data_IF_130150411173
#
_entry.id   IF_130150411173
#
_cell.length_a   1.000
_cell.length_b   1.000
_cell.length_c   1.000
_cell.angle_alpha   90.00
_cell.angle_beta   90.00
_cell.angle_gamma   90.00
#
_symmetry.space_group_name_H-M   'P 1'
#
loop_
_entity.id
_entity.type
_entity.pdbx_description
1 polymer ?
#
# COMPACT_ATOMS: atom_id res chain seq x y z
N UNK A 1 -26.47 2.15 -16.80
CA UNK A 1 -25.11 2.15 -18.15
C UNK A 1 -24.56 1.02 -17.50
N UNK A 2 -23.64 0.51 -18.59
CA UNK A 2 -22.83 -0.96 -17.88
C UNK A 2 -21.99 -0.44 -17.05
N UNK A 3 -21.27 -0.51 -16.45
CA UNK A 3 -20.09 -0.71 -15.33
C UNK A 3 -19.19 -0.66 -15.67
N UNK A 4 -17.41 0.19 -15.91
CA UNK A 4 -16.77 -0.75 -16.38
C UNK A 4 -15.96 -1.55 -15.21
N UNK A 5 -15.61 -2.62 -16.05
CA UNK A 5 -15.01 -4.00 -15.31
C UNK A 5 -13.84 -3.64 -15.12
N UNK A 6 -13.08 -3.79 -13.87
CA UNK A 6 -11.41 -3.34 -13.98
C UNK A 6 -10.77 -4.91 -13.09
N UNK A 7 -9.75 -5.10 -14.02
CA UNK A 7 -8.71 -6.14 -12.79
C UNK A 7 -7.54 -4.69 -12.20
N UNK A 8 -7.36 -5.14 -10.83
CA UNK A 8 -6.55 -4.40 -10.15
C UNK A 8 -5.21 -5.42 -9.87
N UNK A 9 -4.17 -5.16 -10.85
CA UNK A 9 -2.93 -5.79 -10.42
C UNK A 9 -2.05 -5.55 -9.04
N UNK A 10 -1.74 -6.62 -8.62
CA UNK A 10 -0.79 -5.86 -7.35
C UNK A 10 0.09 -7.05 -6.53
N UNK A 11 0.29 -6.37 -5.25
CA UNK A 11 1.21 -7.08 -4.46
C UNK A 11 0.74 -7.34 -3.01
N UNK A 12 -0.18 -6.93 -3.20
CA UNK A 12 -1.04 -7.11 -1.72
C UNK A 12 -0.92 -5.89 -1.05
N UNK A 13 -0.90 -4.77 -1.25
CA UNK A 13 -0.80 -3.60 -1.18
C UNK A 13 -1.52 -2.10 -1.21
N UNK A 14 -0.61 -1.45 -2.30
CA UNK A 14 -1.27 -0.78 -3.06
C UNK A 14 -2.42 -0.74 -3.74
N UNK A 15 -2.79 -2.22 -4.59
CA UNK A 15 -3.74 -2.38 -5.13
C UNK A 15 -4.76 -2.42 -4.09
N UNK A 16 -5.22 -2.77 -2.98
CA UNK A 16 -5.97 -2.33 -2.16
C UNK A 16 -5.94 -0.99 -1.76
N UNK A 17 -5.06 -0.35 -1.51
CA UNK A 17 -5.37 1.38 -1.27
C UNK A 17 -6.11 1.76 -2.56
N UNK A 18 -5.19 1.44 -3.51
CA UNK A 18 -6.18 2.22 -5.04
C UNK A 18 -7.31 2.11 -5.25
N UNK A 19 -7.70 0.22 -4.89
CA UNK A 19 -9.60 0.21 -4.58
C UNK A 19 -10.33 1.06 -3.67
N UNK A 20 -9.45 1.17 -2.70
CA UNK A 20 -10.17 2.05 -1.85
C UNK A 20 -10.47 3.40 -1.84
N UNK A 21 -9.34 4.01 -2.79
CA UNK A 21 -9.14 5.29 -3.14
C UNK A 21 -10.62 5.62 -4.51
N UNK A 22 -10.21 4.93 -5.15
CA UNK A 22 -10.22 4.97 -6.68
C UNK A 22 -12.07 4.82 -7.10
N UNK A 23 -12.04 3.06 -6.63
CA UNK A 23 -12.93 1.95 -7.29
C UNK A 23 -14.31 1.74 -6.31
N UNK A 24 -13.94 1.65 -4.79
CA UNK A 24 -14.84 1.17 -3.45
C UNK A 24 -16.45 1.79 -3.96
N UNK A 25 -16.09 3.26 -3.88
CA UNK A 25 -17.52 3.76 -3.95
C UNK A 25 -17.88 4.29 -5.00
N UNK A 26 -17.73 3.83 -6.05
CA UNK A 26 -17.67 4.32 -7.62
C UNK A 26 -19.04 3.37 -8.04
N UNK A 27 -19.76 3.56 -8.23
CA UNK A 27 -20.22 2.52 -9.01
C UNK A 27 -20.43 3.12 -10.82
N UNK A 28 -20.01 3.83 -11.27
CA UNK A 28 -19.65 3.58 -12.31
C UNK A 28 -18.47 2.38 -12.65
N UNK A 29 -17.75 2.17 -11.69
CA UNK A 29 -16.31 0.53 -11.93
C UNK A 29 -17.61 -0.46 -11.65
N UNK A 30 -16.79 -1.66 -12.09
CA UNK A 30 -16.88 -2.70 -11.28
C UNK A 30 -15.91 -3.67 -10.86
N UNK A 31 -14.95 -3.67 -9.64
CA UNK A 31 -13.50 -4.43 -9.40
C UNK A 31 -13.90 -6.03 -9.78
N UNK A 32 -13.70 -6.75 -10.49
CA UNK A 32 -13.94 -8.00 -10.89
C UNK A 32 -12.94 -9.00 -10.16
N UNK A 33 -11.77 -8.49 -10.37
CA UNK A 33 -10.59 -9.53 -9.37
C UNK A 33 -9.16 -8.30 -9.01
N UNK A 34 -8.63 -9.16 -7.61
CA UNK A 34 -7.14 -8.72 -8.00
C UNK A 34 -6.24 -9.66 -8.40
N UNK A 35 -4.92 -9.66 -8.57
CA UNK A 35 -3.76 -10.10 -9.09
C UNK A 35 -3.03 -9.81 -7.80
N UNK A 36 -2.19 -10.97 -7.55
CA UNK A 36 -0.89 -11.46 -6.83
C UNK A 36 0.39 -11.97 -7.57
N UNK A 37 1.11 -11.23 -6.68
CA UNK A 37 2.80 -12.02 -7.63
C UNK A 37 3.78 -12.26 -6.06
N UNK A 38 3.78 -11.11 -5.58
CA UNK A 38 5.05 -11.37 -5.02
C UNK A 38 4.52 -11.85 -2.85
N UNK A 39 2.91 -11.43 -2.32
CA UNK A 39 3.06 -12.12 -0.87
C UNK A 39 2.50 -13.26 -1.37
N UNK A 40 3.45 -14.42 -0.30
CA UNK A 40 2.77 -15.69 -0.09
C UNK A 40 1.69 -16.09 0.56
N UNK A 41 0.61 -16.90 0.17
CA UNK A 41 -0.55 -17.38 0.52
C UNK A 41 -1.55 -16.72 0.34
N UNK A 42 -1.56 -15.13 -0.34
CA UNK A 42 -2.70 -14.46 -0.25
C UNK A 42 -3.68 -14.90 -1.49
N UNK A 43 -2.73 -15.55 -2.73
CA UNK A 43 -3.69 -15.79 -4.22
C UNK A 43 -4.74 -17.13 -3.65
N UNK A 44 -5.58 -16.73 -4.19
CA UNK A 44 -6.93 -17.63 -3.65
C UNK A 44 -7.45 -16.92 -2.09
N UNK A 45 -7.39 -16.12 -2.26
CA UNK A 45 -8.29 -15.35 -0.75
C UNK A 45 -8.79 -14.67 -1.96
N UNK A 46 -9.77 -13.63 -0.67
CA UNK A 46 -10.70 -12.62 -1.61
C UNK A 46 -10.14 -11.08 -0.78
N UNK A 47 -10.42 -10.27 -0.89
CA UNK A 47 -10.29 -8.70 -0.15
C UNK A 47 -11.69 -8.83 0.14
N UNK A 48 -11.87 -8.50 1.48
CA UNK A 48 -12.91 -9.17 2.65
C UNK A 48 -13.93 -8.04 2.27
N UNK A 49 -15.51 -8.77 2.28
CA UNK A 49 -16.39 -7.89 2.02
C UNK A 49 -16.75 -6.92 3.00
N UNK A 50 -15.78 -6.63 4.26
CA UNK A 50 -16.30 -6.08 5.73
C UNK A 50 -15.36 -4.86 5.17
N UNK A 51 -14.29 -5.37 4.33
CA UNK A 51 -13.33 -3.60 3.76
C UNK A 51 -13.98 -3.13 2.27
N UNK A 52 -14.63 -3.75 1.73
CA UNK A 52 -14.64 -3.84 0.14
C UNK A 52 -16.35 -2.97 0.10
N UNK A 53 -17.00 -2.87 1.10
CA UNK A 53 -17.96 -1.68 0.99
C UNK A 53 -19.51 -2.46 0.13
N UNK A 54 -20.45 -1.55 0.11
CA UNK A 54 -21.78 -1.87 -0.35
C UNK A 54 -21.78 -2.32 -1.71
N UNK A 55 -21.01 -1.99 -2.19
CA UNK A 55 -21.22 -2.35 -4.16
C UNK A 55 -20.50 -3.46 -4.16
N UNK A 56 -19.63 -4.86 -3.22
CA UNK A 56 -19.01 -5.85 -3.29
C UNK A 56 -19.32 -6.78 -1.79
N UNK A 57 -20.76 -7.12 -1.93
CA UNK A 57 -21.14 -7.71 -0.49
C UNK A 57 -20.35 -8.91 -0.47
N UNK A 58 -19.65 -9.67 -1.33
CA UNK A 58 -19.02 -11.37 -1.33
C UNK A 58 -17.70 -11.02 -1.50
N UNK A 59 -17.28 -9.79 -1.73
CA UNK A 59 -15.69 -8.86 -1.66
C UNK A 59 -15.29 -9.47 -2.81
N UNK A 60 -13.91 -9.25 -3.13
CA UNK A 60 -13.02 -9.34 -3.86
C UNK A 60 -12.23 -10.56 -4.78
N UNK A 61 -11.99 -11.36 -5.32
CA UNK A 61 -11.09 -12.24 -5.71
C UNK A 61 -10.01 -12.11 -6.08
N UNK A 62 -9.19 -12.84 -5.35
CA UNK A 62 -7.75 -12.33 -5.45
C UNK A 62 -6.93 -13.85 -6.11
N UNK A 63 -6.35 -13.50 -7.46
CA UNK A 63 -5.53 -14.49 -8.43
C UNK A 63 -4.23 -14.52 -8.46
N UNK A 64 -3.29 -15.51 -8.54
CA UNK A 64 -2.28 -15.09 -9.08
C UNK A 64 -1.77 -14.44 -10.23
N UNK A 65 -1.06 -13.86 -10.39
CA UNK A 65 -0.85 -13.01 -11.84
C UNK A 65 -0.46 -13.97 -13.05
N UNK A 66 -0.51 -14.96 -12.97
CA UNK A 66 0.14 -15.91 -14.31
C UNK A 66 -1.35 -15.95 -14.92
N UNK A 67 -2.94 -15.20 -14.04
CA UNK A 67 -3.80 -15.70 -14.84
C UNK A 67 -4.92 -14.92 -15.24
N UNK A 68 -3.85 -13.88 -15.30
CA UNK A 68 -4.38 -12.12 -15.79
C UNK A 68 -4.84 -12.09 -17.25
N UNK A 69 -4.59 -13.18 -18.49
CA UNK A 69 -4.85 -13.17 -19.71
C UNK A 69 -6.49 -14.27 -19.78
N UNK A 70 -6.29 -15.11 -18.76
CA UNK A 70 -7.37 -15.83 -19.14
C UNK A 70 -8.62 -15.07 -17.98
N UNK A 71 -8.35 -14.28 -17.04
CA UNK A 71 -9.12 -13.00 -16.05
C UNK A 71 -9.51 -12.14 -17.20
N UNK A 72 -8.83 -11.47 -17.58
CA UNK A 72 -9.33 -10.62 -18.52
C UNK A 72 -10.86 -11.14 -19.78
N UNK A 73 -10.11 -12.08 -20.35
CA UNK A 73 -11.24 -12.73 -21.20
C UNK A 73 -12.50 -13.04 -20.33
N UNK A 74 -12.32 -13.92 -19.10
CA UNK A 74 -13.59 -14.67 -18.43
C UNK A 74 -14.23 -13.62 -17.52
N UNK A 75 -13.66 -12.79 -16.97
CA UNK A 75 -14.40 -11.62 -16.78
C UNK A 75 -14.99 -10.31 -17.53
N UNK A 76 -14.21 -10.41 -18.75
CA UNK A 76 -14.51 -9.34 -19.37
C UNK A 76 -14.01 -7.98 -19.01
N UNK A 77 -12.93 -8.09 -18.62
CA UNK A 77 -12.06 -6.67 -18.10
C UNK A 77 -12.28 -5.53 -18.99
N UNK A 78 -12.48 -4.79 -18.98
CA UNK A 78 -12.43 -3.75 -19.55
C UNK A 78 -10.91 -2.81 -19.46
N UNK A 79 -10.62 -2.75 -18.02
CA UNK A 79 -9.48 -2.31 -17.90
C UNK A 79 -8.51 -3.01 -16.62
N UNK A 80 -7.62 -2.43 -16.86
CA UNK A 80 -6.16 -3.27 -16.20
C UNK A 80 -5.52 -2.09 -15.10
N UNK A 81 -5.60 -2.30 -14.03
CA UNK A 81 -4.30 -1.19 -13.28
C UNK A 81 -3.94 -2.05 -12.79
N UNK A 82 -2.46 -1.42 -13.06
CA UNK A 82 -1.00 -1.91 -12.16
C UNK A 82 -0.97 -1.13 -10.79
N UNK A 83 -0.19 -1.57 -10.08
CA UNK A 83 -0.62 -1.31 -8.51
C UNK A 83 0.13 -1.89 -7.79
N UNK A 84 1.51 -1.74 -8.09
CA UNK A 84 2.86 -1.87 -7.21
C UNK A 84 3.95 -1.53 -7.53
N UNK A 85 4.98 -1.76 -7.18
CA UNK A 85 6.32 -1.16 -7.38
C UNK A 85 7.81 -1.91 -7.45
N UNK A 86 8.58 -1.47 -6.93
CA UNK A 86 10.23 -2.26 -7.74
C UNK A 86 9.92 -3.15 -8.92
N UNK A 87 9.84 -2.69 -9.73
CA UNK A 87 9.86 -4.04 -11.06
C UNK A 87 10.63 -2.40 -11.82
N UNK A 88 11.18 -2.82 -13.25
CA UNK A 88 11.48 -2.24 -14.25
C UNK A 88 10.85 -1.55 -14.78
N UNK A 89 11.00 -0.78 -15.68
CA UNK A 89 10.12 0.40 -16.57
C UNK A 89 9.80 -1.12 -17.83
N UNK A 90 10.91 -1.87 -18.38
CA UNK A 90 10.20 -2.93 -19.42
C UNK A 90 9.27 -3.91 -18.64
N UNK A 91 9.71 -4.49 -17.44
CA UNK A 91 8.34 -5.09 -17.10
C UNK A 91 6.98 -4.69 -17.07
N UNK A 92 7.07 -3.52 -16.72
CA UNK A 92 5.70 -2.50 -16.54
C UNK A 92 4.97 -2.29 -18.33
N UNK A 93 6.24 -1.94 -18.81
CA UNK A 93 5.85 -2.13 -20.55
C UNK A 93 5.19 -3.47 -20.96
N UNK A 94 5.69 -4.42 -21.14
CA UNK A 94 5.48 -6.05 -21.32
C UNK A 94 3.95 -6.09 -20.88
N UNK A 95 3.46 -5.79 -19.44
CA UNK A 95 2.33 -6.19 -18.89
C UNK A 95 1.10 -4.93 -19.63
N UNK A 96 1.84 -4.07 -19.99
CA UNK A 96 0.89 -3.26 -20.81
C UNK A 96 0.49 -4.25 -21.94
N UNK A 97 1.30 -4.55 -22.96
CA UNK A 97 1.29 -5.03 -23.91
C UNK A 97 0.62 -6.17 -24.08
N UNK A 98 0.90 -7.03 -22.94
CA UNK A 98 0.16 -8.13 -22.95
C UNK A 98 -1.31 -7.88 -22.53
N UNK A 99 -1.88 -6.70 -21.97
CA UNK A 99 -3.10 -6.57 -21.83
C UNK A 99 -3.77 -5.72 -22.37
N UNK A 100 -3.00 -4.77 -23.58
CA UNK A 100 -3.48 -4.13 -24.79
C UNK A 100 -3.83 -5.36 -26.11
N UNK A 101 -3.15 -6.24 -25.62
CA UNK A 101 -2.92 -7.29 -26.98
C UNK A 101 -4.29 -8.30 -26.61
N UNK A 102 -5.40 -8.20 -25.23
CA UNK A 102 -6.48 -9.02 -24.78
C UNK A 102 -7.64 -7.80 -25.41
N UNK A 103 -7.32 -6.57 -25.89
CA UNK A 103 -8.08 -5.91 -25.89
C UNK A 103 -8.83 -4.83 -24.31
N UNK A 104 -8.12 -5.02 -23.79
CA UNK A 104 -8.15 -3.95 -22.49
C UNK A 104 -7.84 -2.79 -22.26
N UNK A 105 -7.76 -2.01 -21.43
CA UNK A 105 -7.19 -0.59 -21.35
C UNK A 105 -5.88 -0.89 -20.31
N UNK A 106 -4.96 -0.48 -20.24
CA UNK A 106 -3.97 -0.73 -19.33
C UNK A 106 -3.27 0.85 -18.90
N UNK A 107 -3.61 0.95 -17.64
CA UNK A 107 -3.83 2.43 -16.47
C UNK A 107 -2.48 2.51 -14.94
N UNK A 108 -2.45 3.51 -15.45
CA UNK A 108 -1.40 3.62 -14.46
C UNK A 108 -2.23 4.60 -13.29
N UNK A 109 -2.85 4.37 -12.51
CA UNK A 109 -3.38 5.92 -10.90
C UNK A 109 -2.00 6.88 -10.39
N UNK A 110 -2.16 7.77 -10.89
CA UNK A 110 -1.26 9.00 -10.29
C UNK A 110 -2.03 9.31 -9.00
N UNK A 111 -0.78 9.70 -8.38
CA UNK A 111 -0.63 10.25 -6.75
C UNK A 111 -1.99 10.76 -6.63
N UNK A 112 -2.84 11.93 -7.43
CA UNK A 112 -3.54 13.26 -6.64
C UNK A 112 -5.20 12.12 -6.76
N UNK A 113 -5.40 10.96 -7.44
CA UNK A 113 -5.59 9.67 -6.95
C UNK A 113 -5.97 9.01 -6.13
N UNK A 114 -4.85 9.14 -5.59
CA UNK A 114 -4.65 7.62 -4.66
C UNK A 114 -3.91 8.35 -3.27
N UNK A 115 -3.98 9.88 -3.36
CA UNK A 115 -3.32 10.20 -2.24
C UNK A 115 -3.96 11.05 -0.85
N UNK A 116 -4.24 10.59 0.07
CA UNK A 116 -5.50 10.68 1.34
C UNK A 116 -4.65 12.30 2.05
N UNK A 117 -5.30 13.14 1.56
CA UNK A 117 -4.89 14.82 2.38
C UNK A 117 -5.47 14.27 4.27
N UNK A 118 -4.02 14.80 4.85
CA UNK A 118 -3.79 14.45 6.42
C UNK A 118 -4.31 16.17 7.10
N UNK A 119 -5.04 16.30 8.69
CA UNK A 119 -4.86 17.26 8.84
C UNK A 119 -3.65 17.79 9.60
N UNK A 120 -3.19 16.67 10.13
CA UNK A 120 -1.65 16.72 10.46
C UNK A 120 -0.68 16.82 9.35
N UNK A 121 0.69 17.80 9.18
CA UNK A 121 1.88 17.68 8.73
C UNK A 121 2.27 16.05 8.26
N UNK A 122 2.57 15.76 6.88
CA UNK A 122 2.91 14.67 6.82
C UNK A 122 4.42 14.83 6.50
N UNK A 123 5.83 14.04 7.06
CA UNK A 123 6.42 14.00 6.35
C UNK A 123 6.57 12.38 5.62
N UNK A 124 7.27 12.00 4.57
CA UNK A 124 7.05 11.05 3.96
C UNK A 124 8.86 10.78 3.65
N UNK A 125 8.92 9.29 4.00
CA UNK A 125 10.13 8.62 3.89
C UNK A 125 10.12 7.51 2.71
N UNK A 126 10.65 7.58 1.73
CA UNK A 126 10.88 7.01 0.39
C UNK A 126 12.26 6.63 -0.19
N UNK A 127 12.25 5.73 -1.36
CA UNK A 127 13.55 5.66 -1.64
C UNK A 127 13.25 5.62 -3.14
N UNK A 128 14.54 5.71 -4.11
CA UNK A 128 14.34 5.34 -5.45
C UNK A 128 14.61 3.95 -5.64
N UNK A 129 14.90 2.86 -5.14
CA UNK A 129 14.98 1.67 -4.50
C UNK A 129 14.76 0.99 -3.42
N UNK A 130 14.35 -0.60 -3.00
CA UNK A 130 14.54 -1.06 -1.95
C UNK A 130 15.94 -0.90 -1.77
N UNK A 131 16.08 -1.31 -0.38
CA UNK A 131 17.48 -1.26 0.09
C UNK A 131 18.21 -0.26 0.25
N UNK A 132 17.73 0.77 0.02
CA UNK A 132 18.97 2.25 -0.14
C UNK A 132 19.28 3.10 1.30
N UNK A 133 18.28 2.23 2.23
CA UNK A 133 18.37 2.83 4.09
C UNK A 133 17.31 3.74 4.32
N UNK A 134 16.23 3.18 3.61
CA UNK A 134 14.86 3.68 4.31
C UNK A 134 14.81 4.27 5.77
N UNK A 135 14.93 2.79 6.50
CA UNK A 135 13.93 2.73 7.87
C UNK A 135 15.21 3.42 8.62
N UNK A 136 16.35 3.43 8.25
CA UNK A 136 17.11 3.84 8.87
C UNK A 136 17.23 5.42 9.21
N UNK A 137 16.69 6.15 7.65
CA UNK A 137 16.55 7.51 7.66
C UNK A 137 15.24 7.78 8.54
N UNK A 138 14.24 7.20 8.14
CA UNK A 138 12.82 7.01 9.25
C UNK A 138 13.46 7.19 10.40
N UNK A 139 13.95 6.29 10.95
CA UNK A 139 14.46 6.58 12.53
C UNK A 139 15.03 8.04 13.12
N UNK A 140 16.20 8.18 11.81
CA UNK A 140 16.49 9.56 12.22
C UNK A 140 15.56 10.82 11.82
N UNK A 141 14.97 10.71 11.12
CA UNK A 141 13.56 11.72 10.99
C UNK A 141 12.69 11.68 12.38
N UNK A 142 12.44 10.29 12.61
CA UNK A 142 11.86 10.20 14.29
C UNK A 142 12.46 11.24 15.37
N UNK A 143 13.82 10.85 15.69
CA UNK A 143 14.81 11.22 16.75
C UNK A 143 14.82 12.84 16.70
N UNK A 144 15.10 13.35 15.22
CA UNK A 144 14.66 14.57 15.09
C UNK A 144 13.58 15.35 15.62
N UNK A 145 12.52 14.65 15.35
CA UNK A 145 10.95 15.52 15.72
C UNK A 145 10.94 15.07 16.89
N UNK A 146 11.29 14.27 17.33
CA UNK A 146 10.99 13.84 18.95
C UNK A 146 12.25 15.17 19.39
N UNK A 147 13.27 14.94 19.75
CA UNK A 147 13.97 16.32 20.22
C UNK A 147 13.40 17.54 20.07
N UNK A 148 12.77 17.60 18.68
CA UNK A 148 11.93 19.00 18.87
C UNK A 148 10.84 18.93 19.57
N UNK A 149 10.66 17.98 20.32
CA UNK A 149 9.29 18.06 21.29
C UNK A 149 8.17 17.62 20.24
N UNK A 150 8.16 17.14 19.05
CA UNK A 150 6.41 17.20 18.54
C UNK A 150 6.63 15.23 19.09
N UNK A 151 5.15 15.18 19.17
CA UNK A 151 4.38 13.80 19.09
C UNK A 151 4.21 13.31 17.80
N UNK A 152 4.77 12.39 17.51
CA UNK A 152 5.07 11.71 16.24
C UNK A 152 4.22 10.45 16.01
N UNK A 153 3.71 9.88 15.18
CA UNK A 153 3.60 8.49 15.22
C UNK A 153 3.85 8.42 13.35
N UNK A 154 4.34 7.08 13.57
CA UNK A 154 4.82 6.35 12.12
C UNK A 154 3.82 5.62 11.47
N UNK A 155 3.62 5.61 10.45
CA UNK A 155 2.51 4.85 9.59
C UNK A 155 3.31 4.06 8.74
N UNK A 156 3.26 2.82 8.46
CA UNK A 156 4.20 1.86 7.85
C UNK A 156 2.90 1.25 6.49
N UNK A 157 3.63 1.29 5.44
CA UNK A 157 3.04 0.39 4.34
C UNK A 157 2.70 -0.67 4.42
N UNK A 158 1.80 -1.56 4.15
CA UNK A 158 0.89 -2.70 4.55
C UNK A 158 2.05 -3.88 4.15
N UNK A 159 1.89 -4.70 4.79
CA UNK A 159 2.76 -6.16 5.23
C UNK A 159 1.30 -7.27 5.64
N UNK A 160 0.24 -7.36 4.31
CA UNK A 160 -0.85 -7.88 4.99
C UNK A 160 -0.60 -9.53 4.74
N UNK A 161 0.42 -10.05 5.18
CA UNK A 161 0.36 -11.57 5.92
C UNK A 161 -0.85 -12.36 6.61
N UNK A 162 -1.41 -11.76 7.11
CA UNK A 162 -2.60 -12.51 8.37
C UNK A 162 -4.08 -12.16 7.47
N UNK A 163 -4.63 -11.95 8.15
CA UNK A 163 -6.31 -11.90 7.80
C UNK A 163 -6.39 -10.33 7.41
N UNK A 164 -6.98 -9.76 6.46
CA UNK A 164 -7.31 -8.66 6.13
C UNK A 164 -8.21 -7.77 6.75
N UNK A 165 -9.07 -8.10 7.11
CA UNK A 165 -10.61 -7.81 7.88
C UNK A 165 -9.63 -7.45 9.47
N UNK A 166 -8.64 -8.11 10.20
CA UNK A 166 -8.63 -8.33 11.13
C UNK A 166 -7.25 -6.71 11.19
N UNK A 167 -6.91 -7.05 10.07
CA UNK A 167 -5.47 -5.66 9.85
C UNK A 167 -5.85 -5.07 9.25
N UNK A 168 -7.67 -4.16 8.95
CA UNK A 168 -8.08 -3.06 8.95
C UNK A 168 -7.25 -1.86 9.42
N UNK A 169 -6.96 -1.78 10.89
CA UNK A 169 -6.56 -0.88 11.33
C UNK A 169 -5.91 -1.43 12.76
N UNK A 170 -4.15 -1.63 12.62
CA UNK A 170 -3.47 -2.11 13.65
C UNK A 170 -2.57 -0.83 14.01
N UNK A 171 -2.47 -0.37 15.62
CA UNK A 171 -1.96 0.53 16.52
C UNK A 171 -0.58 -0.37 17.12
N UNK A 172 0.44 0.08 17.30
CA UNK A 172 1.49 -0.54 18.01
C UNK A 172 2.15 0.30 19.02
N UNK A 173 1.72 0.42 20.24
CA UNK A 173 2.91 1.48 21.50
C UNK A 173 3.66 0.44 22.09
N UNK A 174 3.63 -0.55 21.99
CA UNK A 174 4.60 -2.00 22.73
C UNK A 174 4.63 -3.16 22.22
N UNK A 175 5.15 -3.90 22.76
CA UNK A 175 5.30 -5.15 22.46
C UNK A 175 4.42 -5.96 22.38
N UNK A 176 3.50 -5.89 23.79
CA UNK A 176 2.63 -6.81 23.73
C UNK A 176 1.32 -5.87 22.43
N UNK A 177 1.35 -5.13 21.97
CA UNK A 177 0.71 -5.27 20.73
C UNK A 177 0.82 -5.95 19.88
N UNK A 178 2.05 -6.15 19.34
CA UNK A 178 2.97 -7.15 18.03
C UNK A 178 2.19 -8.72 19.02
N UNK A 179 1.94 -9.09 19.90
CA UNK A 179 1.74 -10.70 20.32
C UNK A 179 0.26 -10.49 19.56
N UNK A 180 -0.59 -9.38 20.49
CA UNK A 180 -1.64 -9.65 20.37
C UNK A 180 -2.30 -9.62 18.67
N UNK A 181 -1.73 -8.95 18.02
CA UNK A 181 -1.65 -8.75 16.64
C UNK A 181 -1.37 -10.12 15.89
N UNK A 182 -0.83 -10.80 16.39
CA UNK A 182 -0.12 -11.72 15.83
C UNK A 182 1.13 -11.67 14.51
N UNK A 183 2.29 -10.53 14.76
CA UNK A 183 2.50 -10.02 13.78
C UNK A 183 3.66 -11.64 13.34
N UNK A 184 3.76 -11.08 12.39
CA UNK A 184 5.13 -12.22 11.74
C UNK A 184 6.33 -11.45 12.09
N UNK A 185 7.45 -12.29 11.72
CA UNK A 185 8.36 -11.68 12.01
C UNK A 185 9.32 -10.88 11.36
N UNK A 186 8.67 -10.40 10.10
CA UNK A 186 9.25 -9.59 9.16
C UNK A 186 8.41 -8.26 9.43
N UNK A 187 7.37 -8.46 10.19
CA UNK A 187 6.50 -7.20 10.53
C UNK A 187 7.17 -6.88 11.88
N UNK A 188 7.92 -7.90 12.78
CA UNK A 188 8.52 -7.20 13.84
C UNK A 188 10.00 -6.76 13.45
N UNK A 189 10.74 -7.01 12.63
CA UNK A 189 11.75 -7.06 12.16
C UNK A 189 11.74 -5.06 11.95
N UNK A 190 10.59 -4.78 11.33
CA UNK A 190 10.33 -3.10 11.11
C UNK A 190 9.40 -2.30 12.08
N UNK A 191 8.39 -3.04 12.80
CA UNK A 191 8.25 -2.32 13.89
C UNK A 191 8.90 -2.47 15.31
N UNK A 192 9.70 -3.12 16.02
CA UNK A 192 10.00 -3.26 17.18
C UNK A 192 11.20 -1.89 17.43
N UNK A 193 12.42 -1.90 16.43
CA UNK A 193 12.98 -0.50 16.05
C UNK A 193 12.27 0.66 16.23
N UNK A 194 11.32 0.88 16.39
CA UNK A 194 10.59 2.05 16.30
C UNK A 194 10.05 2.36 17.90
N UNK A 195 9.30 1.34 17.94
CA UNK A 195 8.54 0.66 19.79
C UNK A 195 9.54 0.94 20.89
N UNK A 196 10.77 0.15 20.38
CA UNK A 196 12.16 0.67 21.52
C UNK A 196 12.63 2.17 21.86
N UNK A 197 12.10 3.29 20.60
CA UNK A 197 12.01 4.52 20.71
C UNK A 197 11.14 4.76 21.32
N UNK A 198 9.86 4.09 21.83
CA UNK A 198 8.63 5.28 22.17
C UNK A 198 8.20 5.64 21.27
N UNK A 199 7.70 5.04 19.50
CA UNK A 199 7.62 5.63 18.71
C UNK A 199 6.14 4.79 18.87
N UNK A 200 5.22 5.00 18.44
CA UNK A 200 3.52 4.43 17.81
C UNK A 200 3.52 4.13 16.83
N UNK A 201 3.67 2.91 15.97
CA UNK A 201 3.40 2.76 15.03
C UNK A 201 1.96 2.28 14.60
N UNK A 202 1.29 2.61 13.29
CA UNK A 202 0.43 2.21 12.57
C UNK A 202 0.39 1.52 11.58
N UNK A 203 -0.17 0.50 11.15
CA UNK A 203 -0.06 -0.64 9.93
C UNK A 203 -1.72 -0.93 9.62
N UNK A 204 -1.55 -1.69 8.39
CA UNK A 204 -2.92 -2.34 7.91
C UNK A 204 -3.43 -2.08 6.77
N UNK A 205 -4.72 -2.55 6.38
CA UNK A 205 -4.82 -2.45 4.84
C UNK A 205 -6.31 -1.25 4.95
N UNK A 206 -6.84 -0.47 5.96
CA UNK A 206 -7.58 0.81 5.41
C UNK A 206 -6.94 2.23 5.78
N UNK A 207 -6.08 2.66 4.90
CA UNK A 207 -5.23 3.54 5.09
C UNK A 207 -6.41 5.36 5.51
N UNK A 208 -7.31 5.03 4.99
CA UNK A 208 -8.30 6.21 5.40
C UNK A 208 -8.65 5.94 6.66
N UNK A 209 -8.83 5.15 7.11
CA UNK A 209 -9.27 4.68 9.30
C UNK A 209 -7.83 4.82 9.89
N UNK A 210 -7.15 4.21 9.51
CA UNK A 210 -5.55 4.27 10.15
C UNK A 210 -5.29 6.02 10.02
N UNK A 211 -4.86 6.76 9.00
CA UNK A 211 -4.77 8.20 8.84
C UNK A 211 -5.68 8.52 9.62
N UNK A 212 -6.74 9.02 9.93
CA UNK A 212 -7.94 9.64 11.00
C UNK A 212 -8.00 8.96 12.78
N UNK A 213 -7.35 7.54 12.78
CA UNK A 213 -6.59 7.22 14.07
C UNK A 213 -5.32 8.30 14.38
N UNK A 214 -4.13 7.74 13.59
CA UNK A 214 -3.21 9.08 13.62
C UNK A 214 -2.98 10.18 13.85
N UNK A 215 -4.14 10.79 13.23
CA UNK A 215 -4.04 12.53 13.16
C UNK A 215 -4.53 12.89 14.84
N UNK A 216 -5.52 12.16 15.47
CA UNK A 216 -5.77 12.22 16.59
C UNK A 216 -4.76 12.19 18.03
N UNK A 217 -3.77 11.21 17.46
CA UNK A 217 -2.33 10.97 18.47
C UNK A 217 -0.92 12.07 18.17
N UNK A 218 -0.65 12.39 17.08
CA UNK A 218 0.36 12.68 16.73
C UNK A 218 0.08 14.41 16.24
N UNK A 219 1.31 14.92 16.47
CA UNK A 219 1.31 16.46 15.73
C UNK A 219 1.93 16.20 14.68
N UNK A 220 2.70 15.36 14.20
CA UNK A 220 3.52 15.02 13.09
C UNK A 220 3.23 13.55 12.27
N UNK A 221 2.86 13.14 11.36
CA UNK A 221 2.72 11.46 10.62
C UNK A 221 3.86 11.70 9.91
N UNK A 222 4.51 10.67 10.00
CA UNK A 222 5.63 9.80 9.45
C UNK A 222 5.08 8.92 8.53
N UNK A 223 5.29 8.71 7.41
CA UNK A 223 5.06 7.86 6.71
C UNK A 223 6.21 7.16 6.22
N UNK A 224 6.45 5.74 6.71
CA UNK A 224 7.38 5.07 6.13
C UNK A 224 7.31 4.23 4.98
N UNK A 225 7.65 4.43 3.82
CA UNK A 225 7.60 3.95 2.82
C UNK A 225 7.90 2.58 2.42
N UNK A 226 7.15 1.79 1.39
CA UNK A 226 7.46 0.22 1.00
C UNK A 226 8.26 0.57 -0.20
N UNK A 227 9.20 -0.35 -0.62
CA UNK A 227 9.67 -0.11 -1.50
C UNK A 227 10.28 1.56 -2.64
N UNK A 228 9.78 1.17 -3.29
CA UNK A 228 9.75 2.85 -3.98
C UNK A 228 8.68 3.34 -4.57
N UNK A 229 7.67 3.07 -3.50
CA UNK A 229 6.16 3.34 -3.73
C UNK A 229 6.22 4.92 -3.35
N UNK A 230 4.89 5.48 -4.09
CA UNK A 230 4.40 6.83 -3.86
C UNK A 230 3.94 6.95 -2.45
N UNK A 231 3.53 7.39 -1.53
CA UNK A 231 3.06 7.75 -0.08
C UNK A 231 1.23 7.38 0.06
N UNK A 232 1.16 6.93 0.33
CA UNK A 232 -0.44 6.72 0.23
C UNK A 232 -1.08 8.05 1.10
N UNK A 233 0.00 8.48 1.81
CA UNK A 233 -0.95 10.18 2.29
C UNK A 233 -0.22 11.09 1.72
N UNK A 234 -0.60 12.51 1.41
CA UNK A 234 -0.34 13.31 0.62
C UNK A 234 1.21 14.36 1.49
N UNK A 235 2.12 14.53 0.97
CA UNK A 235 3.21 14.83 2.49
C UNK A 235 3.59 16.63 1.96
N UNK A 236 3.39 16.82 2.88
CA UNK A 236 4.15 18.49 2.85
C UNK A 236 5.69 18.26 3.14
N UNK A 237 6.38 17.57 3.43
CA UNK A 237 8.02 17.25 3.24
C UNK A 237 8.08 15.68 2.65
N UNK A 238 8.60 15.65 1.57
CA UNK A 238 9.54 14.48 0.74
C UNK A 238 10.64 13.93 0.97
N UNK A 239 11.06 13.07 1.66
CA UNK A 239 12.52 12.60 1.65
C UNK A 239 12.68 11.48 0.93
N UNK A 240 13.81 11.26 -0.22
CA UNK A 240 14.12 10.33 -0.67
C UNK A 240 14.98 10.26 -1.06
N UNK A 241 15.32 8.44 -0.39
CA UNK A 241 16.71 8.28 -0.14
C UNK A 241 17.31 7.26 -1.64
N UNK A 242 18.56 7.50 -2.10
CA UNK A 242 18.81 6.89 -2.86
C UNK A 242 20.18 6.87 -2.59
N UNK A 243 20.32 5.49 -3.36
CA UNK A 243 22.40 4.68 -2.99
C UNK A 243 23.19 5.29 -4.33
N UNK A 244 24.37 6.06 -3.96
CA UNK A 244 25.15 6.36 -4.81
C UNK A 244 25.68 5.14 -5.66
N UNK A 245 26.00 3.53 -5.19
CA UNK A 245 26.74 2.63 -5.60
C UNK A 245 25.86 1.76 -6.87
N UNK A 246 24.55 2.54 -6.38
CA UNK A 246 23.40 1.82 -7.72
C UNK A 246 22.93 2.72 -8.50
N UNK A 247 23.84 3.91 -9.40
CA UNK A 247 23.17 4.98 -10.47
C UNK A 247 22.93 3.91 -11.42
N UNK A 248 21.48 4.62 -12.08
CA UNK A 248 20.76 4.84 -12.97
C UNK A 248 19.17 3.99 -12.02
N UNK A 249 19.49 3.49 -10.99
CA UNK A 249 18.21 3.02 -10.28
C UNK A 249 17.26 3.95 -9.77
N UNK A 250 17.39 5.11 -9.69
CA UNK A 250 16.35 6.90 -9.56
C UNK A 250 15.73 7.22 -11.13
N UNK A 251 16.05 6.29 -12.36
CA UNK A 251 15.18 6.47 -13.96
C UNK A 251 14.41 5.59 -14.12
#
# INVERSE_FOLDING_TARGET
>A
MERVRVIIMGAAGRDFHNFNMVFRNDDRYEVVAFTATQIPNIEYRAYPPELAGPLYPDGIPIYPEADLPDLVRDRHAHQVIFAYSDVSHEYVMHKASQVLALGADFRLLGPDATMLRSSRPVVAIGAVRTGSGKSQTTRRVCDIMTQLGRRIVVVRHPMPYGDLARQAVQRFADYADLDRHACTIEEREEYEPHLERGTVVYAGVDYAAILRQAEQEADVVIWDGGNNDWPFFRPDLSIVVTDPHRAGHEL
#
